data_IF_855626270884
#
_entry.id   IF_855626270884
#
_cell.length_a   1.000
_cell.length_b   1.000
_cell.length_c   1.000
_cell.angle_alpha   90.00
_cell.angle_beta   90.00
_cell.angle_gamma   90.00
#
_symmetry.space_group_name_H-M   'P 1'
#
loop_
_entity.id
_entity.type
_entity.pdbx_description
1 polymer ?
#
# COMPACT_ATOMS: atom_id res chain seq x y z
N UNK A 1 -19.65 -18.90 -36.86
CA UNK A 1 -20.50 -20.22 -35.98
C UNK A 1 -20.19 -20.51 -34.76
N UNK A 2 -21.11 -19.89 -33.88
CA UNK A 2 -20.55 -20.33 -32.65
C UNK A 2 -20.45 -22.16 -32.22
N UNK A 3 -19.65 -22.81 -31.17
CA UNK A 3 -18.99 -24.10 -31.30
C UNK A 3 -19.51 -24.19 -29.84
N UNK A 4 -20.29 -25.29 -30.35
CA UNK A 4 -20.68 -25.83 -28.50
C UNK A 4 -20.01 -26.66 -28.31
N UNK A 5 -19.60 -27.20 -27.00
CA UNK A 5 -18.65 -28.40 -26.44
C UNK A 5 -19.47 -28.70 -25.00
N UNK A 6 -18.72 -29.73 -24.83
CA UNK A 6 -19.36 -30.41 -23.63
C UNK A 6 -18.07 -30.30 -22.39
N UNK A 7 -16.59 -29.67 -22.62
CA UNK A 7 -15.53 -29.39 -22.26
C UNK A 7 -15.67 -28.03 -22.36
N UNK A 8 -16.66 -27.08 -22.74
CA UNK A 8 -16.12 -25.73 -22.97
C UNK A 8 -15.66 -24.93 -21.80
N UNK A 9 -15.65 -25.47 -20.83
CA UNK A 9 -14.90 -24.57 -19.40
C UNK A 9 -13.66 -25.36 -19.20
N UNK A 10 -13.06 -26.53 -19.39
CA UNK A 10 -11.37 -26.66 -19.60
C UNK A 10 -10.88 -26.06 -20.92
N UNK A 11 -11.60 -26.06 -21.55
CA UNK A 11 -10.96 -25.52 -23.06
C UNK A 11 -10.77 -23.77 -22.96
N UNK A 12 -11.55 -22.76 -22.13
CA UNK A 12 -11.61 -21.66 -22.19
C UNK A 12 -10.32 -21.32 -21.03
N UNK A 13 -10.38 -22.19 -20.20
CA UNK A 13 -9.71 -22.59 -18.64
C UNK A 13 -7.92 -22.32 -19.29
N UNK A 14 -7.84 -23.50 -20.35
CA UNK A 14 -6.45 -23.88 -21.11
C UNK A 14 -6.14 -23.07 -21.62
N UNK A 15 -6.88 -22.25 -22.90
CA UNK A 15 -6.87 -20.94 -23.32
C UNK A 15 -6.52 -20.10 -22.40
N UNK A 16 -7.23 -19.32 -21.20
CA UNK A 16 -6.73 -18.36 -20.36
C UNK A 16 -5.66 -18.87 -19.83
N UNK A 17 -4.81 -20.12 -19.21
CA UNK A 17 -3.67 -20.58 -19.21
C UNK A 17 -2.44 -20.07 -19.67
N UNK A 18 -2.80 -20.78 -21.01
CA UNK A 18 -1.66 -19.70 -22.67
C UNK A 18 -1.45 -18.40 -22.36
N UNK A 19 -2.72 -17.65 -22.27
CA UNK A 19 -2.57 -16.06 -22.34
C UNK A 19 -1.92 -15.54 -21.18
N UNK A 20 -1.67 -16.25 -20.20
CA UNK A 20 -1.19 -15.84 -18.86
C UNK A 20 -2.08 -15.54 -17.95
N UNK A 21 -2.34 -16.24 -16.85
CA UNK A 21 -2.92 -15.80 -15.65
C UNK A 21 -2.08 -14.83 -15.04
N UNK A 22 -2.15 -13.89 -14.60
CA UNK A 22 -1.29 -13.31 -13.38
C UNK A 22 -1.50 -13.29 -12.27
N UNK A 23 -2.53 -13.73 -11.62
CA UNK A 23 -3.17 -14.41 -10.50
C UNK A 23 -2.60 -15.70 -10.36
N UNK A 24 -2.55 -16.68 -11.45
CA UNK A 24 -1.92 -18.12 -11.24
C UNK A 24 -0.36 -17.98 -11.04
N UNK A 25 0.38 -17.67 -11.75
CA UNK A 25 1.80 -16.50 -11.90
C UNK A 25 2.32 -16.26 -10.39
N UNK A 26 1.14 -15.27 -9.44
CA UNK A 26 1.48 -15.35 -8.57
C UNK A 26 1.39 -16.14 -7.66
N UNK A 27 0.51 -17.14 -7.35
CA UNK A 27 0.51 -18.36 -6.77
C UNK A 27 1.50 -18.93 -6.68
N UNK A 28 2.55 -18.94 -7.54
CA UNK A 28 3.49 -19.96 -7.39
C UNK A 28 4.74 -19.43 -6.38
N UNK A 29 4.88 -18.23 -7.01
CA UNK A 29 5.74 -17.54 -6.66
C UNK A 29 5.41 -17.34 -4.56
N UNK A 30 4.40 -16.98 -4.00
CA UNK A 30 3.78 -16.57 -2.90
C UNK A 30 3.13 -17.59 -1.94
N UNK A 31 3.34 -17.43 -0.60
CA UNK A 31 2.93 -18.59 0.15
C UNK A 31 1.73 -17.91 0.99
N UNK A 32 0.67 -17.91 0.05
CA UNK A 32 -0.63 -17.25 0.79
C UNK A 32 -0.71 -18.03 1.84
N UNK A 33 -0.15 -19.56 2.64
CA UNK A 33 -0.49 -19.89 3.51
C UNK A 33 -0.16 -18.97 4.86
N UNK A 34 1.48 -19.02 4.74
CA UNK A 34 2.43 -18.32 5.39
C UNK A 34 1.72 -16.86 5.91
N UNK A 35 1.18 -16.05 4.56
CA UNK A 35 0.69 -14.70 4.23
C UNK A 35 -0.88 -14.58 5.81
N UNK A 36 -1.73 -15.61 5.57
CA UNK A 36 -2.61 -16.04 6.34
C UNK A 36 -2.14 -16.07 7.75
N UNK A 37 -1.25 -17.14 7.99
CA UNK A 37 -1.07 -17.40 9.48
C UNK A 37 -0.45 -16.03 9.71
N UNK A 38 0.07 -15.21 9.65
CA UNK A 38 0.93 -14.38 10.10
C UNK A 38 -0.50 -13.17 10.80
N UNK A 39 -1.60 -13.35 9.76
CA UNK A 39 -2.68 -12.16 9.54
C UNK A 39 -3.68 -12.92 10.57
N UNK A 40 -3.82 -14.64 10.96
CA UNK A 40 -4.08 -14.88 11.89
C UNK A 40 -3.68 -14.66 13.22
N UNK A 41 -2.51 -14.95 13.61
CA UNK A 41 -1.46 -14.25 15.07
C UNK A 41 -1.50 -13.20 15.15
N UNK A 42 -2.01 -12.08 14.37
CA UNK A 42 -1.58 -10.46 14.51
C UNK A 42 -2.91 -9.90 14.82
N UNK A 43 -4.40 -10.83 13.95
CA UNK A 43 -5.79 -10.56 14.71
C UNK A 43 -6.39 -12.25 14.77
N UNK A 44 -6.41 -12.49 15.56
CA UNK A 44 -7.29 -14.06 16.06
C UNK A 44 -8.63 -13.82 15.54
N UNK A 45 -8.98 -15.05 14.92
CA UNK A 45 -10.33 -15.09 14.48
C UNK A 45 -11.39 -15.05 15.80
N UNK A 46 -12.57 -14.91 15.70
CA UNK A 46 -13.33 -14.64 16.96
C UNK A 46 -13.98 -16.42 16.92
N UNK A 47 -13.71 -16.38 18.23
CA UNK A 47 -14.33 -17.38 18.74
C UNK A 47 -15.60 -18.24 18.41
N UNK A 48 -15.23 -19.68 18.18
CA UNK A 48 -16.85 -20.32 17.80
C UNK A 48 -18.23 -21.04 19.11
N UNK A 49 -17.39 -20.17 20.45
CA UNK A 49 -18.61 -20.57 20.96
C UNK A 49 -20.41 -19.87 21.36
N UNK A 50 -20.05 -18.83 20.63
CA UNK A 50 -21.27 -18.22 20.54
C UNK A 50 -22.20 -18.80 19.32
N UNK A 51 -21.71 -19.73 18.44
CA UNK A 51 -22.54 -20.38 17.28
C UNK A 51 -22.67 -18.75 16.07
N UNK A 52 -23.18 -19.86 14.92
CA UNK A 52 -23.00 -19.14 13.77
C UNK A 52 -21.92 -19.78 12.74
N UNK A 53 -22.70 -18.70 11.68
CA UNK A 53 -21.75 -19.74 10.83
C UNK A 53 -20.12 -19.28 10.51
N UNK A 54 -19.61 -20.72 10.08
CA UNK A 54 -18.09 -20.35 10.17
C UNK A 54 -17.50 -18.82 9.46
N UNK A 55 -16.22 -18.66 10.01
CA UNK A 55 -15.64 -17.19 9.38
C UNK A 55 -14.74 -17.90 8.46
N UNK A 56 -15.09 -17.50 6.88
CA UNK A 56 -14.47 -17.71 6.11
C UNK A 56 -12.33 -18.01 5.96
N UNK A 57 -11.75 -18.56 5.76
CA UNK A 57 -10.04 -19.44 6.02
C UNK A 57 -9.98 -17.66 5.58
N UNK A 58 -8.82 -17.75 6.57
CA UNK A 58 -8.19 -16.11 6.31
C UNK A 58 -7.19 -16.31 4.60
N UNK A 59 -6.91 -17.28 4.44
CA UNK A 59 -5.55 -17.73 3.50
C UNK A 59 -6.95 -16.84 1.98
N UNK A 60 -8.08 -17.07 2.42
CA UNK A 60 -9.05 -17.06 1.39
C UNK A 60 -9.40 -15.43 1.45
N UNK A 61 -9.70 -14.78 2.54
CA UNK A 61 -9.86 -13.48 2.82
C UNK A 61 -8.57 -12.89 2.01
N UNK A 62 -7.07 -13.12 2.56
CA UNK A 62 -5.57 -12.21 1.83
C UNK A 62 -6.08 -12.51 0.36
N UNK A 63 -6.18 -13.55 -0.25
CA UNK A 63 -6.50 -13.40 -1.47
C UNK A 63 -7.31 -12.26 -2.42
N UNK A 64 -8.51 -12.51 -1.48
CA UNK A 64 -9.67 -11.74 -2.24
C UNK A 64 -9.32 -9.88 -1.82
N UNK A 65 -8.72 -9.59 -0.60
CA UNK A 65 -7.97 -8.68 0.13
C UNK A 65 -7.28 -7.81 -1.14
N UNK A 66 -5.99 -8.85 -1.95
CA UNK A 66 -5.25 -8.98 -2.61
C UNK A 66 -5.69 -8.70 -4.13
N UNK A 67 -6.76 -9.39 -4.88
CA UNK A 67 -7.68 -9.03 -5.92
C UNK A 67 -8.44 -7.62 -5.76
N UNK A 68 -9.26 -7.64 -4.60
CA UNK A 68 -9.21 -5.79 -4.58
C UNK A 68 -8.25 -4.68 -4.51
N UNK A 69 -7.03 -5.05 -4.23
CA UNK A 69 -5.88 -4.18 -4.80
C UNK A 69 -5.44 -3.94 -5.82
N UNK A 70 -5.30 -5.34 -6.47
CA UNK A 70 -4.67 -5.15 -7.53
C UNK A 70 -5.79 -4.61 -8.91
N UNK A 71 -7.05 -4.91 -9.01
CA UNK A 71 -7.59 -4.81 -9.39
C UNK A 71 -9.03 -3.00 -9.41
N UNK A 72 -8.27 -2.55 -8.19
CA UNK A 72 -9.05 -1.32 -7.39
C UNK A 72 -10.77 -2.05 -7.43
N UNK A 73 -11.08 -2.87 -7.03
CA UNK A 73 -12.65 -2.74 -6.44
C UNK A 73 -13.22 -2.69 -4.84
N UNK A 74 -14.12 -2.25 -4.84
CA UNK A 74 -15.30 -1.76 -4.13
C UNK A 74 -15.45 -3.23 -3.20
N UNK A 75 -15.88 -3.06 -2.37
CA UNK A 75 -16.93 -4.63 -0.83
C UNK A 75 -17.39 -4.74 -2.22
N UNK A 76 -18.79 -4.20 -2.22
CA UNK A 76 -19.81 -4.79 -3.52
C UNK A 76 -19.08 -5.23 -4.83
N UNK A 77 -18.27 -4.27 -5.14
CA UNK A 77 -17.55 -4.90 -6.76
C UNK A 77 -16.95 -6.26 -7.14
N UNK A 78 -15.61 -6.22 -5.45
CA UNK A 78 -15.58 -7.39 -5.61
C UNK A 78 -16.53 -8.77 -5.37
N UNK A 79 -17.54 -8.78 -4.26
CA UNK A 79 -18.86 -9.80 -3.98
C UNK A 79 -19.23 -10.03 -6.03
N UNK A 80 -19.86 -9.25 -6.21
CA UNK A 80 -20.19 -9.55 -7.64
C UNK A 80 -18.99 -9.84 -8.79
N UNK A 81 -17.88 -9.33 -8.60
CA UNK A 81 -16.57 -10.06 -9.37
C UNK A 81 -16.52 -11.93 -8.78
N UNK A 82 -16.55 -11.98 -7.47
CA UNK A 82 -16.74 -13.36 -7.18
C UNK A 82 -17.72 -14.20 -7.83
N UNK A 83 -18.36 -13.81 -8.25
CA UNK A 83 -19.82 -14.50 -8.57
C UNK A 83 -19.53 -14.50 -10.05
N UNK A 84 -19.05 -13.76 -10.49
CA UNK A 84 -19.14 -13.47 -12.19
C UNK A 84 -17.55 -14.34 -13.03
N UNK A 85 -16.80 -13.59 -12.37
CA UNK A 85 -15.43 -14.29 -12.61
C UNK A 85 -14.40 -15.65 -12.34
N UNK A 86 -14.47 -16.47 -13.21
CA UNK A 86 -14.04 -17.66 -12.75
C UNK A 86 -12.08 -17.93 -12.77
N UNK A 87 -11.60 -16.62 -13.02
CA UNK A 87 -10.28 -16.14 -12.56
C UNK A 87 -10.35 -15.96 -11.04
N UNK A 88 -10.98 -14.97 -10.64
CA UNK A 88 -10.90 -14.55 -9.06
C UNK A 88 -11.70 -16.12 -8.41
N UNK A 89 -12.42 -16.66 -9.07
CA UNK A 89 -13.11 -17.64 -8.12
C UNK A 89 -11.81 -18.88 -7.51
N UNK A 90 -11.22 -19.07 -8.85
CA UNK A 90 -9.78 -19.92 -8.91
C UNK A 90 -8.92 -19.74 -8.03
N UNK A 91 -8.52 -18.43 -8.71
CA UNK A 91 -7.56 -17.91 -7.40
C UNK A 91 -7.78 -17.82 -5.90
N UNK A 92 -9.29 -17.89 -5.30
CA UNK A 92 -9.29 -17.59 -3.89
C UNK A 92 -9.60 -18.84 -4.10
N UNK A 93 -9.56 -20.28 -4.27
CA UNK A 93 -10.06 -21.39 -4.09
C UNK A 93 -11.71 -22.03 -4.03
N UNK A 94 -12.45 -20.79 -4.54
CA UNK A 94 -13.93 -20.87 -4.33
C UNK A 94 -14.46 -21.50 -5.68
N UNK A 95 -13.85 -21.89 -6.28
CA UNK A 95 -14.09 -23.22 -7.88
C UNK A 95 -15.49 -23.93 -7.30
N UNK A 96 -15.42 -24.62 -6.19
CA UNK A 96 -16.21 -25.78 -5.83
C UNK A 96 -17.27 -25.08 -4.93
N UNK A 97 -17.09 -23.67 -4.91
CA UNK A 97 -17.67 -23.42 -3.04
C UNK A 97 -19.43 -22.63 -3.79
N UNK A 98 -20.40 -23.23 -3.40
CA UNK A 98 -21.51 -22.18 -3.29
C UNK A 98 -22.30 -20.89 -2.70
N UNK A 99 -20.57 -20.85 -1.74
CA UNK A 99 -20.50 -20.00 -1.05
C UNK A 99 -19.34 -19.14 -1.66
N UNK A 100 -19.86 -17.56 -0.87
CA UNK A 100 -18.65 -16.72 -1.78
C UNK A 100 -19.06 -15.41 -0.26
N UNK A 101 -17.75 -15.05 0.16
CA UNK A 101 -18.02 -13.94 0.83
C UNK A 101 -18.56 -12.87 0.19
N UNK A 102 -19.35 -11.94 0.95
CA UNK A 102 -20.30 -11.10 0.63
C UNK A 102 -19.25 -9.82 1.30
N UNK A 103 -19.92 -8.66 0.31
CA UNK A 103 -19.66 -7.22 0.87
C UNK A 103 -19.55 -7.00 2.63
N UNK A 104 -20.47 -7.29 3.24
CA UNK A 104 -19.97 -7.29 4.52
C UNK A 104 -19.42 -8.17 5.43
N UNK A 105 -19.35 -9.43 4.90
CA UNK A 105 -17.80 -9.92 4.99
C UNK A 105 -16.76 -9.36 5.07
N UNK A 106 -16.18 -9.18 3.97
CA UNK A 106 -15.00 -8.54 3.34
C UNK A 106 -14.62 -7.26 4.22
N UNK A 107 -15.86 -6.31 4.71
CA UNK A 107 -15.55 -5.05 5.48
C UNK A 107 -15.40 -5.54 6.91
N UNK A 108 -16.39 -6.63 7.39
CA UNK A 108 -15.92 -7.11 9.10
C UNK A 108 -14.46 -7.93 9.13
N UNK A 109 -13.90 -8.92 8.26
CA UNK A 109 -12.59 -8.92 7.97
C UNK A 109 -11.22 -7.55 7.91
N UNK A 110 -12.34 -6.68 7.29
CA UNK A 110 -11.09 -5.44 6.98
C UNK A 110 -11.12 -4.53 8.38
N UNK A 111 -12.16 -4.68 9.65
CA UNK A 111 -12.84 -4.09 10.42
C UNK A 111 -11.78 -4.86 11.83
N UNK A 112 -11.98 -6.00 11.63
CA UNK A 112 -11.33 -6.85 12.55
C UNK A 112 -9.49 -6.64 12.65
N UNK A 113 -8.94 -6.30 11.15
CA UNK A 113 -7.75 -6.27 10.99
C UNK A 113 -7.20 -5.05 11.91
N UNK A 114 -7.94 -3.57 11.68
CA UNK A 114 -7.85 -2.42 12.33
C UNK A 114 -8.01 -2.39 13.59
N UNK A 115 -9.32 -3.30 14.09
CA UNK A 115 -9.63 -3.29 15.73
C UNK A 115 -8.50 -3.97 16.24
N UNK A 116 -7.46 -4.78 16.13
CA UNK A 116 -6.46 -5.95 16.51
C UNK A 116 -5.22 -5.00 16.58
N UNK A 117 -5.19 -3.91 15.57
CA UNK A 117 -3.92 -2.93 15.20
C UNK A 117 -3.30 -3.57 14.35
N UNK A 118 -3.54 -4.32 13.53
CA UNK A 118 -2.92 -5.51 12.90
C UNK A 118 -3.33 -5.24 11.17
N UNK A 119 -2.82 -3.64 11.59
CA UNK A 119 -3.05 -2.94 9.65
C UNK A 119 -1.65 -3.16 8.82
N UNK A 120 -0.60 -3.28 9.21
CA UNK A 120 0.94 -3.68 8.83
C UNK A 120 0.73 -5.22 8.51
N UNK A 121 0.03 -6.08 9.53
CA UNK A 121 0.59 -7.04 9.56
C UNK A 121 1.03 -8.16 8.18
N UNK A 122 0.01 -8.06 7.27
CA UNK A 122 0.41 -8.33 5.50
C UNK A 122 1.48 -7.88 5.27
N UNK A 123 1.78 -6.16 5.08
CA UNK A 123 3.09 -6.18 4.86
C UNK A 123 4.23 -6.58 5.12
N UNK A 124 4.26 -6.94 6.49
CA UNK A 124 5.56 -7.15 7.31
C UNK A 124 5.30 -8.58 6.90
N UNK A 125 4.38 -9.40 6.72
CA UNK A 125 4.59 -11.00 6.24
C UNK A 125 5.29 -10.90 4.86
N UNK A 126 4.89 -9.86 3.74
CA UNK A 126 5.06 -9.95 2.24
C UNK A 126 6.76 -9.54 2.75
N UNK A 127 6.88 -8.78 3.18
CA UNK A 127 8.69 -8.45 3.39
C UNK A 127 9.17 -9.46 4.23
N UNK A 128 8.52 -10.11 4.80
CA UNK A 128 9.85 -11.33 5.30
C UNK A 128 9.70 -12.41 4.16
N UNK A 129 8.91 -12.77 3.77
CA UNK A 129 8.95 -13.25 2.40
C UNK A 129 10.09 -13.00 1.43
N UNK A 130 9.46 -11.74 0.98
CA UNK A 130 10.97 -11.05 0.04
C UNK A 130 12.29 -10.97 0.53
N UNK A 131 12.60 -11.12 1.71
CA UNK A 131 13.90 -11.66 2.60
C UNK A 131 13.82 -13.23 2.56
N UNK A 132 13.26 -13.55 2.62
CA UNK A 132 13.38 -15.34 2.38
C UNK A 132 13.81 -16.14 1.00
N UNK A 133 12.77 -15.10 -0.24
CA UNK A 133 13.54 -15.32 -1.63
C UNK A 133 14.60 -14.90 -1.77
N UNK A 134 15.71 -13.90 -0.74
CA UNK A 134 17.13 -13.13 -1.10
C UNK A 134 16.75 -12.24 -1.46
N UNK A 135 15.64 -11.39 -1.72
CA UNK A 135 15.05 -10.18 -2.10
C UNK A 135 15.64 -9.05 -0.93
N UNK A 136 16.81 -9.41 -0.02
CA UNK A 136 17.14 -7.95 0.66
C UNK A 136 17.38 -7.02 0.13
N UNK A 137 17.43 -5.33 1.07
CA UNK A 137 17.90 -4.27 1.28
C UNK A 137 19.04 -4.56 1.15
N UNK A 138 20.12 -4.48 0.01
CA UNK A 138 21.36 -3.79 0.39
C UNK A 138 21.74 -2.67 -0.67
N UNK A 139 21.04 -2.38 -1.44
CA UNK A 139 21.17 -1.30 -2.32
C UNK A 139 21.53 0.23 -1.71
N UNK A 140 21.10 0.31 -0.56
CA UNK A 140 20.86 1.65 -0.12
C UNK A 140 18.83 1.87 -0.15
N UNK A 141 18.51 3.10 0.55
CA UNK A 141 17.34 3.04 1.16
C UNK A 141 16.88 4.47 0.17
N UNK A 142 15.62 4.62 -0.72
CA UNK A 142 15.31 5.71 -0.99
C UNK A 142 13.94 6.01 -0.18
N UNK A 143 14.16 7.30 0.06
CA UNK A 143 12.66 8.00 0.73
C UNK A 143 11.46 8.54 0.20
N UNK A 144 10.46 8.55 -0.03
CA UNK A 144 9.76 9.63 -0.85
C UNK A 144 8.42 9.59 -0.07
N UNK A 145 7.27 10.34 -0.62
CA UNK A 145 6.30 10.48 -0.49
C UNK A 145 5.10 11.01 -1.20
N UNK A 146 4.09 10.27 -1.31
CA UNK A 146 2.81 10.77 -2.42
C UNK A 146 1.69 10.96 -1.56
N UNK A 147 1.28 12.10 -1.92
CA UNK A 147 -0.27 12.52 -1.46
C UNK A 147 -1.17 10.75 -1.91
N UNK A 148 -2.26 11.19 -1.31
CA UNK A 148 -3.45 9.98 -1.71
C UNK A 148 -5.01 10.53 -1.51
N UNK A 149 -5.31 10.80 -2.11
CA UNK A 149 -6.68 11.69 -2.62
C UNK A 149 -8.00 11.30 -1.72
N UNK A 150 -8.24 11.52 -0.85
CA UNK A 150 -9.88 11.55 -0.38
C UNK A 150 -10.60 12.32 -0.89
N UNK A 151 -12.30 11.95 -0.33
CA UNK A 151 -13.21 12.41 -1.70
C UNK A 151 -13.25 14.24 -0.99
N UNK A 152 -12.96 14.74 -1.58
CA UNK A 152 -13.29 16.46 -1.30
C UNK A 152 -14.33 16.61 -0.35
N UNK A 153 -14.57 17.37 0.90
CA UNK A 153 -16.08 17.42 1.78
C UNK A 153 -15.84 19.27 1.72
N UNK A 154 -17.14 19.37 1.24
CA UNK A 154 -17.50 21.25 2.02
C UNK A 154 -17.77 21.04 3.31
N UNK A 155 -17.30 21.84 3.80
CA UNK A 155 -17.39 22.20 5.00
C UNK A 155 -17.34 23.66 5.62
N UNK A 156 -18.72 24.42 6.54
CA UNK A 156 -18.05 25.83 6.55
C UNK A 156 -17.19 25.99 7.16
N UNK A 157 -17.09 27.57 7.39
CA UNK A 157 -15.65 27.47 8.56
C UNK A 157 -15.60 27.69 9.65
N UNK A 158 -17.15 27.22 10.22
CA UNK A 158 -16.99 27.25 11.75
C UNK A 158 -17.04 25.35 11.90
N UNK A 159 -17.31 24.82 11.08
CA UNK A 159 -17.25 23.56 11.04
C UNK A 159 -15.57 23.11 10.85
N UNK A 160 -15.34 23.49 9.81
CA UNK A 160 -13.69 23.53 9.65
C UNK A 160 -13.32 24.07 10.51
N UNK A 161 -13.35 24.74 11.22
CA UNK A 161 -12.51 25.15 12.92
C UNK A 161 -12.32 23.83 13.99
N UNK A 162 -13.74 23.79 13.82
CA UNK A 162 -13.83 22.54 14.68
C UNK A 162 -13.51 20.78 14.40
N UNK A 163 -13.50 20.45 13.77
CA UNK A 163 -12.59 19.29 12.91
C UNK A 163 -11.37 19.44 12.78
N UNK A 164 -10.78 20.55 12.60
CA UNK A 164 -9.64 20.92 13.06
C UNK A 164 -9.36 20.90 14.27
N UNK A 165 -9.84 20.89 15.31
CA UNK A 165 -9.54 20.89 16.62
C UNK A 165 -10.02 19.40 17.34
N UNK A 166 -10.55 18.61 16.42
CA UNK A 166 -11.03 17.30 16.70
C UNK A 166 -12.26 16.80 17.31
N UNK A 167 -13.07 18.16 17.35
CA UNK A 167 -14.15 18.39 17.50
C UNK A 167 -15.21 18.16 16.50
N UNK A 168 -16.31 16.73 16.85
CA UNK A 168 -17.34 16.83 16.30
C UNK A 168 -18.57 17.96 15.86
N UNK A 169 -19.54 18.83 14.98
CA UNK A 169 -20.25 19.88 15.42
C UNK A 169 -20.85 19.12 15.37
N UNK A 170 -21.93 19.91 16.43
CA UNK A 170 -23.14 18.99 17.14
C UNK A 170 -24.24 18.83 16.27
N UNK A 171 -24.63 20.10 15.31
CA UNK A 171 -25.44 19.99 14.31
C UNK A 171 -25.51 19.04 13.54
N UNK A 172 -24.64 17.93 13.00
CA UNK A 172 -23.99 16.99 12.16
C UNK A 172 -25.14 16.33 12.65
N UNK A 173 -26.46 15.70 11.84
CA UNK A 173 -27.55 14.27 11.89
C UNK A 173 -26.70 13.08 12.09
N UNK A 174 -26.37 11.80 12.21
CA UNK A 174 -25.55 10.79 12.13
C UNK A 174 -25.36 10.44 11.01
N UNK A 175 -26.47 10.63 10.13
CA UNK A 175 -25.68 9.90 8.71
C UNK A 175 -25.27 10.95 7.84
N UNK A 176 -25.17 12.13 8.42
CA UNK A 176 -24.16 13.05 7.65
C UNK A 176 -22.80 12.79 8.54
N UNK A 177 -22.50 12.52 9.78
CA UNK A 177 -21.20 12.29 10.98
C UNK A 177 -20.81 10.94 10.13
N UNK A 178 -21.65 10.25 9.64
CA UNK A 178 -20.84 8.80 8.89
C UNK A 178 -20.09 9.12 7.12
N UNK A 179 -20.62 9.86 6.91
CA UNK A 179 -20.12 10.67 5.37
C UNK A 179 -19.29 11.22 5.40
N UNK A 180 -18.87 12.48 6.81
CA UNK A 180 -17.28 13.21 6.62
C UNK A 180 -16.38 12.42 7.17
N UNK A 181 -14.93 12.77 6.32
CA UNK A 181 -13.67 12.61 7.39
C UNK A 181 -13.10 13.38 7.61
N UNK A 182 -13.37 13.39 8.89
CA UNK A 182 -12.96 14.65 10.00
C UNK A 182 -11.16 14.28 10.49
N UNK A 183 -10.60 13.48 9.89
CA UNK A 183 -9.17 12.82 10.24
C UNK A 183 -8.64 13.39 8.91
N UNK A 184 -9.24 13.19 7.85
CA UNK A 184 -8.53 13.72 6.01
C UNK A 184 -8.15 15.28 6.42
N UNK A 185 -6.47 15.84 5.79
CA UNK A 185 -6.42 16.75 5.98
C UNK A 185 -6.19 17.88 4.78
N UNK A 186 -6.60 19.35 4.54
CA UNK A 186 -6.07 19.88 3.22
C UNK A 186 -4.01 20.22 3.42
N UNK A 187 -4.32 19.80 1.66
CA UNK A 187 -2.79 20.57 1.80
C UNK A 187 -2.08 20.85 0.44
N UNK A 188 -1.24 21.82 0.50
CA UNK A 188 -1.19 22.14 -1.03
C UNK A 188 0.71 21.91 -1.73
N UNK A 189 0.35 21.62 -2.86
CA UNK A 189 1.32 21.19 -3.46
C UNK A 189 1.74 21.73 -5.07
N UNK A 190 2.80 22.32 -5.34
CA UNK A 190 2.57 22.53 -6.84
C UNK A 190 1.61 23.52 -7.22
N UNK A 191 0.89 24.65 -6.37
CA UNK A 191 -0.09 25.32 -6.39
C UNK A 191 -1.01 24.99 -6.47
N UNK A 192 -1.86 23.50 -6.37
CA UNK A 192 -2.58 22.74 -6.75
C UNK A 192 -2.81 22.48 -5.09
N UNK A 193 -4.39 22.58 -4.81
CA UNK A 193 -5.22 22.05 -2.84
C UNK A 193 -5.33 20.28 -3.35
N UNK A 194 -4.32 19.94 -2.20
CA UNK A 194 -5.36 17.73 -2.02
C UNK A 194 -5.70 18.04 -0.76
N UNK A 195 -7.17 17.01 -0.85
CA UNK A 195 -7.48 16.65 0.50
C UNK A 195 -7.42 15.12 0.80
N UNK A 196 -6.81 14.95 1.87
CA UNK A 196 -6.76 13.11 2.17
C UNK A 196 -5.94 13.00 3.23
N UNK A 197 -4.85 12.41 2.74
CA UNK A 197 -3.43 11.62 3.23
C UNK A 197 -2.45 11.54 2.68
N UNK A 198 -1.20 11.13 3.21
CA UNK A 198 0.06 10.57 3.07
C UNK A 198 0.82 9.36 3.09
N UNK A 199 0.97 9.09 1.63
CA UNK A 199 2.39 7.77 2.20
C UNK A 199 3.51 8.38 2.26
N UNK A 200 4.35 8.06 3.43
CA UNK A 200 5.90 7.88 3.19
C UNK A 200 6.21 6.45 3.04
N UNK A 201 7.30 6.13 2.12
CA UNK A 201 7.97 5.03 1.55
C UNK A 201 9.05 5.06 2.02
N UNK A 202 9.76 3.94 2.03
CA UNK A 202 11.11 3.25 1.88
C UNK A 202 11.02 2.42 1.06
N UNK A 203 11.56 2.73 -0.23
CA UNK A 203 11.83 1.69 -0.94
C UNK A 203 13.44 1.24 -1.53
N UNK A 204 14.01 -0.03 -1.61
CA UNK A 204 15.57 -0.30 -1.94
C UNK A 204 15.87 0.10 -2.69
N UNK A 205 16.71 0.43 -3.56
CA UNK A 205 17.34 0.89 -4.75
C UNK A 205 17.44 -0.06 -5.75
N UNK A 206 17.83 -1.39 -5.57
CA UNK A 206 17.92 -2.77 -6.87
C UNK A 206 16.81 -2.90 -7.42
N UNK A 207 15.71 -3.93 -6.28
CA UNK A 207 14.57 -4.33 -6.90
C UNK A 207 13.03 -3.49 -6.43
N UNK A 208 13.45 -2.44 -6.30
CA UNK A 208 12.10 -1.18 -6.23
C UNK A 208 11.29 -1.90 -5.59
N UNK A 209 11.59 -2.85 -4.08
CA UNK A 209 10.56 -3.25 -3.53
C UNK A 209 10.31 -2.14 -2.10
N UNK A 210 9.37 -1.80 -1.25
CA UNK A 210 8.57 -1.60 -0.17
C UNK A 210 9.42 -1.94 0.83
N UNK A 211 10.17 -1.14 1.93
CA UNK A 211 10.52 -1.82 3.34
C UNK A 211 10.00 -1.18 4.01
N UNK A 212 9.67 0.02 4.16
CA UNK A 212 9.16 1.01 5.30
C UNK A 212 7.88 1.90 4.75
N UNK A 213 7.06 1.85 5.25
CA UNK A 213 6.02 2.58 5.09
C UNK A 213 5.38 3.42 6.44
N UNK A 214 4.95 4.59 6.26
CA UNK A 214 4.10 5.69 7.10
C UNK A 214 2.77 6.24 6.37
N UNK A 215 1.83 5.83 7.07
CA UNK A 215 0.63 6.52 6.70
C UNK A 215 0.30 7.54 7.14
N UNK A 216 -0.12 8.69 7.32
CA UNK A 216 -0.20 10.24 7.63
C UNK A 216 -1.40 10.98 7.29
N UNK A 217 -1.74 12.67 7.72
CA UNK A 217 -2.43 12.91 6.99
C UNK A 217 -1.84 14.34 6.15
N UNK A 218 -2.86 14.47 5.01
CA UNK A 218 -1.69 15.10 3.84
C UNK A 218 -1.28 16.34 4.37
N UNK A 219 -1.15 16.86 5.45
CA UNK A 219 -0.77 18.53 5.69
C UNK A 219 0.28 18.26 6.91
N UNK A 220 0.85 17.21 6.94
CA UNK A 220 1.34 16.62 8.28
C UNK A 220 3.29 17.02 6.90
N UNK A 221 4.26 17.29 7.40
CA UNK A 221 5.35 17.64 6.68
C UNK A 221 6.10 16.30 6.82
N UNK A 222 6.36 16.34 4.77
CA UNK A 222 7.11 14.81 4.91
C UNK A 222 8.70 14.68 5.87
N UNK A 223 9.19 15.81 6.21
CA UNK A 223 10.46 15.26 7.08
C UNK A 223 9.93 14.65 8.78
N UNK A 224 8.66 15.00 9.14
CA UNK A 224 8.60 14.40 10.14
C UNK A 224 8.03 12.55 10.47
N UNK A 225 8.31 12.06 8.85
CA UNK A 225 7.76 11.14 8.86
C UNK A 225 9.72 9.93 8.60
N UNK A 226 10.50 10.91 7.93
CA UNK A 226 11.89 10.23 7.67
C UNK A 226 12.48 9.14 8.40
N UNK A 227 12.40 9.77 9.65
CA UNK A 227 12.64 8.70 10.92
C UNK A 227 12.03 7.27 10.65
N UNK A 228 10.60 7.14 10.90
CA UNK A 228 9.38 6.79 11.11
C UNK A 228 9.64 5.30 9.66
N UNK A 229 9.87 5.48 8.69
CA UNK A 229 10.35 5.23 7.35
C UNK A 229 11.92 4.38 7.33
N UNK A 230 12.69 4.96 7.94
CA UNK A 230 14.32 4.45 8.03
C UNK A 230 14.28 2.38 8.06
N UNK A 231 14.75 1.97 7.89
CA UNK A 231 14.95 0.81 7.83
C UNK A 231 16.53 0.71 8.22
N UNK A 232 16.62 0.39 9.33
CA UNK A 232 18.36 0.10 10.62
C UNK A 232 18.51 -1.26 9.45
N UNK A 233 17.71 -1.88 9.15
CA UNK A 233 18.36 -3.70 8.49
C UNK A 233 18.95 -3.70 7.47
N UNK A 234 18.58 -2.93 6.67
CA UNK A 234 19.13 -2.56 5.34
C UNK A 234 20.76 -2.23 5.50
N UNK A 235 21.76 -2.99 4.98
CA UNK A 235 23.17 -3.49 5.55
C UNK A 235 23.87 -2.11 4.60
N UNK A 236 23.60 -1.21 3.45
CA UNK A 236 23.97 -0.05 2.90
C UNK A 236 23.00 1.52 3.48
N UNK A 237 23.73 1.92 4.25
CA UNK A 237 23.55 2.90 5.20
C UNK A 237 23.45 4.55 4.29
N UNK A 238 22.96 4.62 2.98
CA UNK A 238 23.04 4.96 1.98
C UNK A 238 21.85 6.02 2.12
N UNK A 239 21.10 6.50 2.41
CA UNK A 239 19.78 7.36 2.13
C UNK A 239 19.28 8.47 1.38
N UNK A 240 18.51 7.76 0.35
CA UNK A 240 18.37 9.23 -1.22
C UNK A 240 16.97 9.98 -0.79
N UNK A 241 17.24 10.96 -0.87
CA UNK A 241 15.92 12.15 -0.45
C UNK A 241 15.56 13.21 -1.07
N UNK A 242 14.58 13.72 -1.67
CA UNK A 242 14.71 15.02 -2.27
C UNK A 242 15.29 16.39 -0.95
N UNK A 243 14.97 17.40 -1.34
CA UNK A 243 15.17 18.99 -1.24
C UNK A 243 14.50 18.97 -0.30
N UNK A 244 13.20 18.29 0.15
CA UNK A 244 12.08 18.95 0.91
C UNK A 244 12.25 18.01 2.52
N UNK A 245 13.15 17.41 2.26
CA UNK A 245 13.90 16.32 3.48
C UNK A 245 14.79 17.15 4.38
N UNK A 246 15.75 18.10 3.63
CA UNK A 246 16.70 18.89 4.42
C UNK A 246 16.42 19.49 5.86
N UNK A 247 17.52 19.43 6.87
CA UNK A 247 17.30 19.31 8.24
C UNK A 247 18.57 19.06 8.98
N UNK A 248 19.37 20.22 9.19
CA UNK A 248 21.03 20.08 9.41
C UNK A 248 21.06 19.16 10.97
N UNK A 249 20.30 19.50 11.59
CA UNK A 249 19.95 18.49 13.20
C UNK A 249 20.18 17.30 13.31
N UNK A 250 19.34 17.04 12.10
CA UNK A 250 18.87 15.41 11.84
C UNK A 250 20.11 14.83 11.03
N UNK A 251 20.43 15.62 9.68
CA UNK A 251 21.50 14.81 8.79
C UNK A 251 22.86 14.76 9.52
N UNK A 252 23.08 15.01 10.64
CA UNK A 252 23.98 15.31 11.49
C UNK A 252 24.03 14.37 12.95
N UNK A 253 22.85 14.27 13.20
CA UNK A 253 22.51 13.04 14.19
C UNK A 253 22.80 11.85 13.20
N UNK A 254 22.33 11.92 12.39
CA UNK A 254 21.90 10.69 11.57
C UNK A 254 23.58 10.35 10.80
N UNK A 255 24.22 11.44 10.12
CA UNK A 255 25.54 10.89 10.09
C UNK A 255 26.38 10.08 11.05
N UNK A 256 26.38 11.03 12.53
CA UNK A 256 27.14 10.44 13.44
C UNK A 256 26.66 9.07 14.22
N UNK A 257 25.69 8.53 13.47
CA UNK A 257 25.02 7.09 13.57
C UNK A 257 25.56 6.40 13.02
N UNK A 258 26.35 6.73 11.33
CA UNK A 258 26.85 6.10 10.23
C UNK A 258 26.18 6.24 9.22
N UNK A 259 24.96 7.04 9.03
CA UNK A 259 24.31 6.84 7.83
C UNK A 259 25.20 7.75 7.43
N UNK A 260 24.50 7.37 5.93
CA UNK A 260 25.36 8.38 4.77
C UNK A 260 23.92 9.04 3.78
N UNK A 261 24.15 10.46 4.34
CA UNK A 261 22.59 11.16 4.07
C UNK A 261 22.76 11.91 2.48
N UNK A 262 22.56 11.04 1.39
CA UNK A 262 22.13 11.71 -0.11
C UNK A 262 21.08 12.35 -0.06
N UNK A 263 20.66 13.28 0.52
CA UNK A 263 19.61 14.21 0.18
C UNK A 263 20.13 15.31 -0.93
N UNK A 264 19.17 16.16 -1.53
CA UNK A 264 19.35 16.60 -2.64
C UNK A 264 19.28 18.65 -1.39
N UNK A 265 20.46 18.97 -1.85
CA UNK A 265 20.52 20.33 -1.37
C UNK A 265 19.92 21.68 -2.16
N UNK A 266 18.76 22.34 -1.09
CA UNK A 266 18.07 23.02 -1.45
C UNK A 266 18.85 24.78 -1.37
N UNK A 267 19.06 25.46 -1.84
CA UNK A 267 19.19 27.23 -2.57
C UNK A 267 18.12 27.72 -1.51
N UNK A 268 18.42 28.83 -1.30
CA UNK A 268 17.69 30.14 -1.32
C UNK A 268 17.73 31.31 -2.01
N UNK A 269 16.50 32.12 -1.66
CA UNK A 269 16.76 33.03 -2.94
C UNK A 269 17.93 34.18 -2.83
N UNK A 270 19.06 34.37 -1.85
CA UNK A 270 20.08 34.92 -1.79
C UNK A 270 21.21 34.12 -1.76
N UNK A 271 21.09 32.22 -1.70
CA UNK A 271 22.55 31.64 -2.01
C UNK A 271 21.93 30.31 -2.50
N UNK A 272 21.34 31.22 -4.43
CA UNK A 272 21.72 29.23 -5.33
C UNK A 272 22.42 28.57 -5.42
N UNK A 273 22.43 27.66 -5.64
CA UNK A 273 22.62 26.38 -5.52
C UNK A 273 24.24 26.52 -6.47
N UNK A 274 25.32 26.17 -6.32
CA UNK A 274 26.57 26.29 -6.78
C UNK A 274 26.73 24.82 -7.62
N UNK A 275 27.48 24.88 -9.18
CA UNK A 275 27.19 24.17 -9.94
C UNK A 275 27.36 22.76 -9.25
N UNK A 276 28.59 23.07 -8.68
CA UNK A 276 29.07 21.62 -7.96
C UNK A 276 28.04 20.84 -7.16
N UNK A 277 26.82 22.04 -6.45
CA UNK A 277 26.20 21.01 -6.11
C UNK A 277 24.51 20.36 -6.65
N UNK A 278 24.59 21.19 -7.57
CA UNK A 278 23.49 20.81 -9.30
C UNK A 278 24.14 19.47 -9.80
N UNK A 279 25.14 19.29 -9.63
CA UNK A 279 25.90 18.10 -10.38
C UNK A 279 25.24 16.65 -9.50
N UNK A 280 25.66 17.43 -7.95
CA UNK A 280 25.72 16.36 -6.89
C UNK A 280 23.84 16.24 -7.20
N UNK A 281 22.99 17.00 -7.12
CA UNK A 281 21.50 16.95 -7.23
C UNK A 281 20.90 15.86 -8.17
N UNK A 282 21.73 16.43 -9.53
CA UNK A 282 21.62 15.23 -10.73
C UNK A 282 21.44 13.74 -10.30
N UNK A 283 22.71 13.62 -9.84
CA UNK A 283 23.10 11.99 -9.25
C UNK A 283 22.15 11.70 -8.30
N UNK A 284 21.94 12.28 -7.59
CA UNK A 284 20.94 11.83 -6.59
C UNK A 284 19.79 11.85 -7.11
N UNK A 285 18.85 12.62 -7.97
CA UNK A 285 17.96 12.70 -8.27
C UNK A 285 17.61 11.17 -9.42
N UNK A 286 18.91 11.21 -10.21
CA UNK A 286 18.82 10.11 -11.01
C UNK A 286 18.71 8.73 -10.23
N UNK A 287 18.92 7.96 -8.98
CA UNK A 287 18.88 7.23 -8.75
C UNK A 287 17.35 6.84 -7.95
N UNK A 288 17.14 8.47 -7.27
CA UNK A 288 16.03 8.63 -6.38
C UNK A 288 14.75 8.14 -7.44
N UNK A 289 14.79 8.66 -8.58
CA UNK A 289 13.49 8.49 -9.58
C UNK A 289 12.81 7.16 -9.91
N UNK A 290 13.70 6.40 -9.34
CA UNK A 290 13.43 4.70 -9.22
C UNK A 290 12.41 4.53 -8.14
N UNK A 291 12.30 4.89 -7.26
CA UNK A 291 10.79 5.22 -6.11
C UNK A 291 9.50 6.13 -7.21
N UNK A 292 9.84 7.05 -8.13
CA UNK A 292 8.46 7.53 -8.38
C UNK A 292 7.94 5.90 -9.35
N UNK A 293 8.62 5.11 -10.07
CA UNK A 293 8.13 3.72 -10.53
C UNK A 293 7.24 2.78 -9.34
N UNK A 294 7.69 3.02 -8.28
CA UNK A 294 7.21 2.39 -7.17
C UNK A 294 5.58 2.67 -6.97
N UNK A 295 5.56 4.58 -6.80
CA UNK A 295 4.45 4.97 -6.85
C UNK A 295 3.50 5.19 -8.44
N UNK A 296 4.05 4.87 -9.07
CA UNK A 296 3.43 4.63 -10.83
C UNK A 296 2.91 3.32 -10.88
N UNK A 297 3.32 2.13 -10.19
CA UNK A 297 3.17 1.19 -9.95
C UNK A 297 2.15 0.60 -9.52
N UNK A 298 1.60 1.17 -8.04
CA UNK A 298 0.43 1.37 -7.13
C UNK A 298 -0.72 2.51 -7.68
N UNK A 299 0.03 3.57 -8.74
CA UNK A 299 -0.91 3.74 -9.39
C UNK A 299 -1.64 2.92 -10.35
N UNK A 300 -1.31 2.13 -11.51
CA UNK A 300 -1.72 1.20 -12.08
C UNK A 300 -2.62 0.39 -11.73
N UNK A 301 -2.62 0.01 -10.49
CA UNK A 301 -3.30 -0.96 -10.00
C UNK A 301 -5.00 0.11 -9.27
N UNK A 302 -5.04 1.03 -10.04
CA UNK A 302 -6.82 1.98 -9.99
C UNK A 302 -6.37 2.99 -9.39
N UNK A 303 -5.20 3.48 -9.23
CA UNK A 303 -5.10 4.89 -8.71
C UNK A 303 -4.63 5.25 -7.45
N UNK A 304 -4.53 6.34 -6.88
CA UNK A 304 -4.35 6.78 -5.48
C UNK A 304 -5.30 7.55 -4.31
N UNK A 305 -6.55 7.28 -5.44
CA UNK A 305 -7.94 7.75 -4.42
C UNK A 305 -8.07 6.46 -3.16
N UNK A 306 -8.53 7.19 -2.22
CA UNK A 306 -9.20 6.11 -1.37
C UNK A 306 -10.57 6.42 -0.87
N UNK A 307 -11.25 5.59 -0.81
CA UNK A 307 -12.80 5.37 -0.68
C UNK A 307 -13.19 4.94 0.55
N UNK A 308 -12.01 4.79 1.70
CA UNK A 308 -12.69 4.77 3.20
C UNK A 308 -12.45 6.31 4.00
N UNK A 309 -13.43 6.08 4.96
CA UNK A 309 -13.76 7.17 5.40
C UNK A 309 -12.18 6.78 7.20
N UNK A 310 -11.41 7.90 7.71
CA UNK A 310 -10.85 8.02 8.53
C UNK A 310 -9.37 7.24 8.05
N UNK A 311 -8.25 8.07 9.07
CA UNK A 311 -6.92 7.72 9.09
C UNK A 311 -6.54 5.95 9.54
N UNK A 312 -7.38 4.97 10.23
CA UNK A 312 -7.46 3.57 10.37
C UNK A 312 -7.33 3.17 9.10
N UNK A 313 -8.57 3.14 8.62
CA UNK A 313 -8.42 2.67 7.11
C UNK A 313 -8.23 3.00 6.11
N UNK A 314 -7.45 4.09 5.67
CA UNK A 314 -6.73 4.62 4.92
C UNK A 314 -5.25 3.71 5.33
N UNK A 315 -4.35 3.64 6.41
CA UNK A 315 -3.51 3.16 6.81
C UNK A 315 -3.30 1.25 6.95
N UNK A 316 -4.44 1.04 6.89
CA UNK A 316 -5.09 -0.64 6.61
C UNK A 316 -4.86 -0.41 4.76
N UNK A 317 -5.57 0.16 4.31
CA UNK A 317 -5.45 -0.29 2.57
C UNK A 317 -4.35 0.37 2.10
N UNK A 318 -3.50 1.41 2.56
CA UNK A 318 -1.94 1.55 1.72
C UNK A 318 -1.38 0.51 2.12
N UNK A 319 -1.31 -0.19 3.00
CA UNK A 319 -0.38 -1.06 3.36
C UNK A 319 -0.62 -2.12 2.70
N UNK A 320 -1.92 -2.68 2.26
CA UNK A 320 -2.68 -3.48 1.53
C UNK A 320 -2.11 -3.49 0.12
N UNK A 321 -1.93 -2.13 -0.40
CA UNK A 321 -1.75 -1.94 -1.73
C UNK A 321 -0.22 -1.78 -2.10
N UNK A 322 0.12 -1.58 -0.98
CA UNK A 322 1.64 -1.53 -1.10
C UNK A 322 2.40 -3.09 -1.02
N UNK A 323 1.60 -4.01 0.22
CA UNK A 323 1.54 -5.33 -0.13
C UNK A 323 1.27 -6.18 -1.63
N UNK A 324 0.31 -5.62 -2.05
CA UNK A 324 0.07 -6.17 -3.70
C UNK A 324 0.95 -5.90 -4.11
N UNK A 325 1.61 -4.80 -4.49
CA UNK A 325 2.41 -4.26 -5.04
C UNK A 325 4.12 -4.83 -5.42
N UNK A 326 3.82 -4.92 -3.88
CA UNK A 326 5.53 -6.06 -3.67
C UNK A 326 5.43 -7.49 -3.93
N UNK A 327 3.88 -7.93 -4.24
CA UNK A 327 4.59 -9.26 -4.36
C UNK A 327 3.76 -9.18 -6.09
N UNK A 328 3.64 -8.00 -6.81
CA UNK A 328 3.71 -8.14 -8.11
C UNK A 328 4.64 -7.47 -8.78
N UNK A 329 5.83 -7.15 -8.02
CA UNK A 329 7.48 -6.49 -8.02
C UNK A 329 7.56 -8.34 -8.14
N UNK A 330 7.40 -8.87 -6.71
CA UNK A 330 8.22 -10.07 -6.94
C UNK A 330 8.15 -10.94 -8.33
N UNK A 331 6.98 -11.24 -8.12
CA UNK A 331 6.60 -12.21 -9.64
C UNK A 331 7.28 -11.90 -10.90
N UNK A 332 7.21 -10.17 -11.15
CA UNK A 332 8.07 -10.57 -12.17
C UNK A 332 9.93 -10.45 -11.82
N UNK A 333 9.99 -10.23 -10.60
CA UNK A 333 11.21 -10.36 -10.48
C UNK A 333 11.85 -11.93 -10.94
N UNK A 334 11.17 -12.99 -10.17
CA UNK A 334 11.15 -14.58 -10.34
C UNK A 334 10.68 -14.44 -11.88
N UNK A 335 10.05 -14.19 -12.51
CA UNK A 335 9.75 -14.42 -13.88
C UNK A 335 10.58 -13.67 -15.26
N UNK A 336 11.42 -12.51 -14.57
CA UNK A 336 12.28 -12.15 -15.66
C UNK A 336 13.58 -12.83 -14.68
N UNK A 337 14.29 -13.59 -14.33
CA UNK A 337 15.23 -14.44 -14.00
C UNK A 337 16.22 -13.60 -13.08
N UNK A 338 15.59 -12.36 -12.35
CA UNK A 338 16.63 -11.66 -11.77
C UNK A 338 16.96 -12.12 -10.43
N UNK A 339 18.16 -12.33 -10.50
CA UNK A 339 19.21 -12.96 -9.45
C UNK A 339 18.89 -12.39 -7.99
N UNK A 340 18.54 -12.28 -7.16
CA UNK A 340 18.62 -12.22 -5.80
C UNK A 340 20.03 -12.05 -4.93
N UNK A 341 20.34 -11.27 -3.90
CA UNK A 341 21.61 -11.34 -3.67
C UNK A 341 22.45 -12.94 -3.37
#
# INVERSE_FOLDING_TARGET
MIKTSLFADQEREAKLNKLGDALVVMERHVDFAALAAEVDLAAPRPSRERGGRPPFPTELMVRVLLIQQLFNLSDEQMEFQLLDRLSFQRFAGLRASSQIPDRTTIWTFKERLIQAGASESVFDAVNRQLSQHGYIARGGQMIDASIVQAPKQSLNKEEKTLVMQGAIPAGWKPAKRRQKDTQARWTKKHGKSYFGYKVSVNADKRYKLVRKIKVSTASEHDTTHFEEVLDPSNTNRNILADKGYVDGEREARLNKQGWRMHIQRKGSKDKPISDAQQRRNHRIAKTRARVEHVFAGMAQMGGKALRSIGLARATLHLNWKVAAYNLQRLVYLKEAGIEAF
#
